data_IF_633740585997
#
_entry.id   IF_633740585997
#
_cell.length_a   1.000
_cell.length_b   1.000
_cell.length_c   1.000
_cell.angle_alpha   90.00
_cell.angle_beta   90.00
_cell.angle_gamma   90.00
#
_symmetry.space_group_name_H-M   'P 1'
#
loop_
_entity.id
_entity.type
_entity.pdbx_description
1 polymer ?
#
# COMPACT_ATOMS: atom_id res chain seq x y z
N UNK A 1 22.88 5.69 -8.64
CA UNK A 1 21.76 4.76 -9.36
C UNK A 1 22.42 4.31 -10.42
N UNK A 2 23.58 4.51 -10.89
CA UNK A 2 24.46 3.45 -12.04
C UNK A 2 23.49 1.61 -12.06
N UNK A 3 24.16 1.18 -11.17
CA UNK A 3 24.11 -0.15 -10.41
C UNK A 3 22.13 -0.82 -10.90
N UNK A 4 21.09 0.40 -10.75
CA UNK A 4 20.06 -0.33 -10.90
C UNK A 4 19.52 0.11 -12.87
N UNK A 5 20.15 1.72 -12.88
CA UNK A 5 20.40 0.98 -14.68
C UNK A 5 20.92 0.61 -15.31
N UNK A 6 22.36 -0.47 -14.65
CA UNK A 6 22.46 -1.74 -15.26
C UNK A 6 21.70 -3.05 -15.27
N UNK A 7 21.26 -3.28 -14.60
CA UNK A 7 20.36 -4.23 -14.01
C UNK A 7 19.08 -4.13 -14.79
N UNK A 8 18.55 -3.11 -14.63
CA UNK A 8 16.86 -2.80 -14.89
C UNK A 8 16.55 -2.15 -16.00
N UNK A 9 15.42 -2.07 -16.43
CA UNK A 9 14.78 -0.89 -17.20
C UNK A 9 13.22 -0.40 -17.06
N UNK A 10 12.94 0.60 -17.40
CA UNK A 10 11.16 1.16 -17.24
C UNK A 10 10.05 0.00 -17.98
N UNK A 11 9.12 -0.12 -16.25
CA UNK A 11 8.05 -1.17 -17.74
C UNK A 11 7.22 0.67 -18.35
N UNK A 12 7.09 0.08 -19.66
CA UNK A 12 5.62 1.19 -19.75
C UNK A 12 4.64 1.44 -19.28
N UNK A 13 3.77 0.11 -18.67
CA UNK A 13 2.83 0.45 -17.83
C UNK A 13 3.26 -0.53 -16.27
N UNK A 14 2.35 -0.18 -15.16
CA UNK A 14 2.17 -0.97 -14.58
C UNK A 14 1.54 -0.51 -13.28
N UNK A 15 0.85 -1.87 -12.56
CA UNK A 15 -0.68 -1.69 -11.99
C UNK A 15 0.18 -1.45 -10.36
N UNK A 16 0.14 -0.34 -9.79
CA UNK A 16 0.21 0.01 -8.57
C UNK A 16 -0.83 -0.01 -7.63
N UNK A 17 -1.65 -0.80 -6.82
CA UNK A 17 -2.52 -1.44 -5.72
C UNK A 17 -3.58 0.01 -5.02
N UNK A 18 -4.56 0.30 -5.21
CA UNK A 18 -4.71 1.68 -4.55
C UNK A 18 -4.66 2.43 -5.78
N UNK A 19 -3.87 2.84 -6.50
CA UNK A 19 -3.54 3.67 -7.68
C UNK A 19 -3.85 3.70 -8.75
N UNK A 20 -3.85 2.28 -9.27
CA UNK A 20 -4.62 1.79 -10.73
C UNK A 20 -2.88 1.29 -11.26
N UNK A 21 -3.39 1.26 -13.12
CA UNK A 21 -2.36 1.59 -13.78
C UNK A 21 -1.52 3.10 -14.09
N UNK A 22 0.16 3.15 -13.64
CA UNK A 22 0.99 3.95 -13.24
C UNK A 22 2.00 3.98 -14.66
N UNK A 23 1.95 4.75 -15.64
CA UNK A 23 3.19 4.43 -16.62
C UNK A 23 4.04 5.13 -16.11
N UNK A 24 4.99 4.08 -16.58
CA UNK A 24 6.89 4.05 -16.64
C UNK A 24 7.00 4.50 -15.40
N UNK A 25 6.25 3.48 -14.29
CA UNK A 25 6.86 3.69 -12.59
C UNK A 25 6.73 2.39 -12.00
N UNK A 26 7.05 1.35 -13.15
CA UNK A 26 7.61 0.27 -12.33
C UNK A 26 9.09 0.20 -13.12
N UNK A 27 9.75 -1.21 -12.59
CA UNK A 27 11.21 -2.06 -13.12
C UNK A 27 11.13 -2.97 -13.69
N UNK A 28 11.69 -3.66 -14.80
CA UNK A 28 11.68 -4.63 -14.96
C UNK A 28 13.42 -5.34 -15.22
N UNK A 29 13.64 -6.72 -15.08
CA UNK A 29 14.79 -7.04 -15.10
C UNK A 29 15.23 -7.04 -16.96
N UNK A 30 16.35 -6.44 -17.38
CA UNK A 30 17.10 -6.47 -18.28
C UNK A 30 17.21 -7.96 -19.51
N UNK A 31 17.06 -7.78 -20.28
CA UNK A 31 17.13 -9.24 -21.02
C UNK A 31 18.49 -10.13 -20.59
N UNK A 32 19.90 -9.14 -20.45
CA UNK A 32 21.39 -9.73 -20.57
C UNK A 32 21.41 -10.46 -18.85
N UNK A 33 19.81 -10.15 -18.24
CA UNK A 33 20.05 -10.59 -16.58
C UNK A 33 18.96 -11.89 -16.92
N UNK A 34 18.27 -12.15 -18.09
CA UNK A 34 17.05 -13.23 -17.62
C UNK A 34 16.92 -14.35 -17.26
N UNK A 35 18.73 -14.39 -16.82
CA UNK A 35 18.57 -16.18 -15.66
C UNK A 35 17.90 -16.03 -14.69
N UNK A 36 17.94 -14.42 -14.06
CA UNK A 36 17.52 -14.02 -12.77
C UNK A 36 15.92 -13.77 -12.76
N UNK A 37 15.42 -13.56 -13.61
CA UNK A 37 14.00 -13.00 -14.10
C UNK A 37 13.14 -14.29 -13.65
N UNK A 38 12.15 -14.45 -12.35
CA UNK A 38 11.22 -15.38 -12.42
C UNK A 38 10.09 -15.27 -13.17
N UNK A 39 9.93 -14.02 -13.99
CA UNK A 39 8.66 -14.06 -14.97
C UNK A 39 8.87 -14.43 -16.23
N UNK A 40 10.31 -14.60 -16.34
CA UNK A 40 10.65 -15.95 -17.54
C UNK A 40 10.84 -17.25 -17.41
N UNK A 41 11.02 -17.35 -16.40
CA UNK A 41 11.97 -19.13 -15.43
C UNK A 41 10.33 -19.84 -15.15
N UNK A 42 9.45 -18.78 -15.26
CA UNK A 42 8.29 -19.48 -14.61
C UNK A 42 7.20 -19.13 -15.49
N UNK A 43 6.19 -20.16 -16.03
CA UNK A 43 4.97 -19.59 -16.45
C UNK A 43 3.95 -19.58 -15.64
N UNK A 44 3.71 -18.22 -14.82
CA UNK A 44 2.27 -18.35 -14.30
C UNK A 44 1.08 -17.56 -14.33
N UNK A 45 -0.37 -17.73 -14.13
CA UNK A 45 -1.21 -17.35 -14.64
C UNK A 45 -0.49 -15.45 -14.12
N UNK A 46 -1.63 -14.89 -14.74
CA UNK A 46 -1.56 -13.39 -14.22
C UNK A 46 -3.32 -13.58 -13.71
N UNK A 47 -3.29 -13.13 -12.30
CA UNK A 47 -4.23 -13.36 -11.09
C UNK A 47 -4.33 -11.80 -11.09
N UNK A 48 -5.65 -11.29 -10.97
CA UNK A 48 -5.73 -9.73 -10.61
C UNK A 48 -6.88 -10.53 -9.50
N UNK A 49 -6.54 -9.35 -8.01
CA UNK A 49 -7.84 -10.47 -6.84
C UNK A 49 -8.25 -8.89 -6.69
N UNK A 50 -8.82 -8.53 -6.31
CA UNK A 50 -10.14 -7.08 -6.15
C UNK A 50 -9.57 -6.95 -4.77
N UNK A 51 -9.47 -6.01 -3.71
CA UNK A 51 -9.42 -5.60 -2.40
C UNK A 51 -10.56 -6.20 -1.82
N UNK A 52 -10.49 -6.38 -0.68
CA UNK A 52 -11.80 -6.55 -0.02
C UNK A 52 -12.63 -5.78 0.46
N UNK A 53 -13.53 -5.64 -0.32
CA UNK A 53 -14.86 -4.28 -0.77
C UNK A 53 -14.91 -3.34 0.34
N UNK A 54 -15.19 -4.03 1.55
CA UNK A 54 -15.01 -2.80 2.59
C UNK A 54 -14.27 -1.72 3.01
N UNK A 55 -12.79 -2.67 2.19
CA UNK A 55 -11.13 -2.20 2.75
C UNK A 55 -11.22 -0.27 1.67
N UNK A 56 -10.70 0.73 2.44
CA UNK A 56 -10.37 1.76 1.26
C UNK A 56 -9.15 2.68 1.43
N UNK A 57 -8.38 1.23 1.71
CA UNK A 57 -7.05 1.50 1.01
C UNK A 57 -6.59 2.31 0.44
N UNK A 58 -7.76 2.55 -1.04
CA UNK A 58 -6.75 3.31 -2.05
C UNK A 58 -7.20 4.44 -1.78
N UNK A 59 -8.17 4.29 -1.05
CA UNK A 59 -8.84 6.30 -0.99
C UNK A 59 -7.78 6.68 -0.10
N UNK A 60 -6.84 6.27 0.89
CA UNK A 60 -5.61 6.28 2.22
C UNK A 60 -4.61 6.80 1.27
N UNK A 61 -4.26 5.88 0.84
CA UNK A 61 -3.04 6.22 -0.18
C UNK A 61 -3.31 6.90 -1.05
N UNK A 62 -4.01 7.37 -1.49
CA UNK A 62 -4.27 8.50 -2.60
C UNK A 62 -4.55 9.70 -1.25
N UNK A 63 -4.42 9.80 -0.27
CA UNK A 63 -4.69 11.23 0.44
C UNK A 63 -6.09 11.59 0.49
N UNK A 64 -7.28 10.91 0.14
CA UNK A 64 -8.50 11.38 0.20
C UNK A 64 -9.29 11.30 1.38
N UNK A 65 -8.77 10.29 1.98
CA UNK A 65 -9.56 9.43 3.52
C UNK A 65 -8.35 9.35 4.26
N UNK A 66 -8.63 9.85 5.74
CA UNK A 66 -7.72 9.45 6.68
C UNK A 66 -8.17 8.04 6.77
N UNK A 67 -7.14 6.85 8.10
CA UNK A 67 -7.63 5.92 8.23
C UNK A 67 -8.85 6.06 9.12
N UNK A 68 -8.93 6.40 9.97
CA UNK A 68 -9.91 6.69 10.93
C UNK A 68 -11.37 7.03 10.33
N UNK A 69 -11.13 7.58 8.72
CA UNK A 69 -12.34 7.36 8.21
C UNK A 69 -13.04 6.09 7.37
N UNK A 70 -12.28 5.26 7.58
CA UNK A 70 -12.36 3.81 7.16
C UNK A 70 -13.23 3.14 7.95
N UNK A 71 -14.60 2.92 7.69
CA UNK A 71 -14.97 1.99 8.62
C UNK A 71 -15.03 0.87 9.00
N UNK A 72 -13.63 -0.16 8.86
CA UNK A 72 -13.24 -1.34 9.34
C UNK A 72 -12.09 -1.27 9.95
N UNK A 73 -11.52 0.37 10.01
CA UNK A 73 -10.22 0.42 10.80
C UNK A 73 -10.52 0.17 12.12
N UNK A 74 -9.80 -0.54 12.88
CA UNK A 74 -9.82 -0.67 14.35
C UNK A 74 -10.66 -1.77 14.77
N UNK A 75 -11.36 -1.97 14.17
CA UNK A 75 -12.47 -2.98 14.31
C UNK A 75 -12.11 -4.34 13.57
N UNK A 76 -12.90 -4.35 12.12
CA UNK A 76 -12.45 -5.84 11.82
C UNK A 76 -11.05 -5.94 11.20
N UNK A 77 -10.51 -4.79 10.87
CA UNK A 77 -9.33 -4.09 9.87
C UNK A 77 -8.34 -3.72 11.62
N UNK A 78 -7.14 -4.72 12.04
CA UNK A 78 -6.68 -4.86 12.69
C UNK A 78 -4.88 -5.11 12.72
N UNK A 79 -4.12 -5.04 12.95
CA UNK A 79 -2.60 -5.65 13.08
C UNK A 79 -3.23 -6.97 12.86
N UNK A 80 -3.75 -7.44 14.09
CA UNK A 80 -3.97 -9.20 14.31
C UNK A 80 -4.82 -9.97 12.93
N UNK A 81 -5.71 -9.33 12.39
CA UNK A 81 -6.59 -9.32 11.41
C UNK A 81 -6.49 -8.55 10.38
N UNK A 82 -5.62 -7.97 9.34
CA UNK A 82 -5.66 -6.95 8.19
C UNK A 82 -6.22 -7.52 7.27
N UNK A 83 -7.39 -6.59 6.95
CA UNK A 83 -7.95 -6.67 5.56
C UNK A 83 -7.28 -5.90 4.66
N UNK A 84 -6.70 -5.13 4.43
CA UNK A 84 -5.97 -4.53 3.52
C UNK A 84 -4.41 -4.00 3.37
N UNK A 85 -3.94 -4.01 2.79
CA UNK A 85 -2.23 -3.46 2.24
C UNK A 85 -2.09 -2.87 3.21
N UNK A 86 -3.02 -1.61 3.51
CA UNK A 86 -2.31 -0.28 4.81
C UNK A 86 -2.36 -0.86 6.03
N UNK A 87 -2.62 -2.26 6.46
CA UNK A 87 -2.45 -2.75 7.78
C UNK A 87 -2.02 -3.43 8.07
N UNK A 88 -1.31 -4.39 6.73
CA UNK A 88 -0.22 -5.52 6.75
C UNK A 88 0.91 -4.41 6.61
N UNK A 89 1.58 -4.11 6.18
CA UNK A 89 2.76 -2.95 5.93
C UNK A 89 3.19 -2.29 7.39
N UNK A 90 4.11 -2.30 7.45
CA UNK A 90 4.28 -1.77 8.73
C UNK A 90 4.95 0.03 8.34
N UNK A 91 5.08 0.12 7.16
CA UNK A 91 4.90 1.61 6.81
C UNK A 91 3.80 2.21 6.17
N UNK A 92 2.57 0.79 6.52
CA UNK A 92 1.31 1.16 6.16
C UNK A 92 0.73 2.41 6.58
N UNK A 93 -0.01 3.24 6.07
CA UNK A 93 -0.67 4.46 6.75
C UNK A 93 -1.70 4.33 7.50
N UNK A 94 -2.46 3.15 7.62
CA UNK A 94 -3.53 2.31 8.90
C UNK A 94 -2.44 2.01 9.48
N UNK A 95 -1.95 0.55 9.19
CA UNK A 95 -1.21 0.18 10.60
C UNK A 95 -0.14 1.55 11.57
N UNK A 96 0.61 1.96 10.94
CA UNK A 96 1.43 3.46 11.68
C UNK A 96 0.08 4.66 12.39
N UNK A 97 -0.89 4.34 11.88
CA UNK A 97 -1.92 5.02 12.75
C UNK A 97 -2.43 4.22 13.80
N UNK A 98 -2.96 3.36 13.76
CA UNK A 98 -3.25 2.31 14.67
C UNK A 98 -2.02 2.23 15.64
N UNK A 99 -0.86 2.43 15.68
CA UNK A 99 0.03 2.17 16.46
C UNK A 99 0.34 3.25 17.14
N UNK A 100 0.67 4.66 16.50
CA UNK A 100 1.21 5.97 16.89
C UNK A 100 0.20 6.36 17.05
N UNK A 101 -1.66 6.75 16.60
CA UNK A 101 -2.38 7.45 16.82
C UNK A 101 -2.97 7.95 18.51
N UNK A 102 -2.96 6.79 19.12
CA UNK A 102 -3.05 6.77 20.21
C UNK A 102 -2.51 7.85 21.44
N UNK A 103 -1.20 8.29 20.94
CA UNK A 103 -0.44 9.11 21.61
C UNK A 103 -0.92 10.95 21.73
N UNK A 104 -1.32 10.87 20.14
CA UNK A 104 -1.68 12.53 19.68
C UNK A 104 -3.29 12.94 20.08
N UNK A 105 -3.41 11.86 21.00
CA UNK A 105 -5.47 12.38 21.34
C UNK A 105 -5.44 12.64 22.68
N UNK A 106 -4.59 12.77 23.63
CA UNK A 106 -4.72 13.37 24.56
C UNK A 106 -4.29 15.01 24.56
N UNK A 107 -4.34 15.44 24.17
CA UNK A 107 -3.62 16.81 24.33
C UNK A 107 -5.19 18.27 23.07
N UNK A 108 -6.26 17.04 22.42
CA UNK A 108 -6.89 17.76 21.83
C UNK A 108 -8.64 18.04 22.49
N UNK A 109 -8.71 16.95 23.44
CA UNK A 109 -10.07 16.70 23.88
C UNK A 109 -10.51 17.88 25.45
N UNK A 110 -9.41 18.24 25.55
CA UNK A 110 -9.58 19.25 26.97
C UNK A 110 -10.65 20.79 25.90
N UNK A 111 -9.98 20.83 25.40
CA UNK A 111 -10.37 22.27 24.82
C UNK A 111 -12.23 22.14 24.07
N UNK A 112 -12.60 20.87 24.24
CA UNK A 112 -13.80 20.78 23.72
C UNK A 112 -15.15 20.74 24.47
N UNK A 113 -14.52 20.99 25.87
CA UNK A 113 -15.24 21.00 26.83
C UNK A 113 -15.67 21.90 27.46
N UNK A 114 -15.16 23.05 27.40
CA UNK A 114 -15.34 24.41 27.90
C UNK A 114 -16.33 25.23 27.49
N UNK A 115 -17.23 25.05 26.46
CA UNK A 115 -18.86 25.38 26.16
C UNK A 115 -19.94 24.91 26.99
#
# INVERSE_FOLDING_TARGET
QRLVAEVFELRRSFEWRGLGAVPYSALRIKSDFAAFDAERRFTLPVLSVADHKACECGAILRGVKHPRDCSIFGTACTPDNPLGSCMVSSEGACAAYYRYGRFREHDNDDTARMH
#
